data_IF_765055956080
#
_entry.id   IF_765055956080
#
_cell.length_a   1.000
_cell.length_b   1.000
_cell.length_c   1.000
_cell.angle_alpha   90.00
_cell.angle_beta   90.00
_cell.angle_gamma   90.00
#
_symmetry.space_group_name_H-M   'P 1'
#
loop_
_entity.id
_entity.type
_entity.pdbx_description
1 polymer ?
#
# COMPACT_ATOMS: atom_id res chain seq x y z
N UNK A 1 -12.68 -7.72 8.96
CA UNK A 1 -13.01 -6.00 8.56
C UNK A 1 -14.12 -6.09 7.22
N UNK A 2 -14.64 -5.76 7.25
CA UNK A 2 -15.96 -5.08 6.28
C UNK A 2 -15.16 -4.14 5.18
N UNK A 3 -14.03 -3.18 5.25
CA UNK A 3 -13.40 -2.45 4.37
C UNK A 3 -11.75 -2.60 4.30
N UNK A 4 -11.06 -3.27 3.41
CA UNK A 4 -9.88 -2.89 3.37
C UNK A 4 -9.20 -2.57 2.46
N UNK A 5 -8.10 -1.34 2.77
CA UNK A 5 -7.68 -0.85 1.72
C UNK A 5 -5.88 -1.11 1.43
N UNK A 6 -5.74 -1.56 -0.05
CA UNK A 6 -4.16 -2.14 -0.14
C UNK A 6 -4.03 -1.19 -0.88
N UNK A 7 -2.82 -0.20 -0.48
CA UNK A 7 -1.85 0.52 -1.21
C UNK A 7 -0.61 -0.72 -2.31
N UNK A 8 -0.89 -0.08 -3.43
CA UNK A 8 -0.23 -0.94 -4.58
C UNK A 8 1.61 -0.32 -4.48
N UNK A 9 2.20 -0.79 -5.22
CA UNK A 9 3.50 -0.60 -5.05
C UNK A 9 3.82 -1.13 -6.47
N UNK A 10 4.69 -1.65 -6.86
CA UNK A 10 5.22 -1.95 -8.01
C UNK A 10 4.28 -2.71 -9.22
N UNK A 11 4.21 -2.21 -10.56
CA UNK A 11 3.34 -3.11 -11.62
C UNK A 11 3.48 -4.64 -11.51
N UNK A 12 4.95 -4.91 -11.69
CA UNK A 12 5.01 -7.00 -11.55
C UNK A 12 4.82 -7.35 -10.43
N UNK A 13 4.40 -7.04 -9.26
CA UNK A 13 3.51 -6.99 -7.69
C UNK A 13 2.22 -7.11 -8.29
N UNK A 14 1.30 -6.11 -9.04
CA UNK A 14 0.16 -6.58 -9.11
C UNK A 14 -0.69 -7.64 -9.18
N UNK A 15 -0.02 -8.73 -9.59
CA UNK A 15 -0.70 -9.90 -10.03
C UNK A 15 -0.74 -10.97 -8.69
N UNK A 16 0.32 -10.48 -7.58
CA UNK A 16 0.69 -11.58 -6.39
C UNK A 16 -0.46 -10.35 -5.42
N UNK A 17 -0.61 -8.95 -5.91
CA UNK A 17 -1.61 -8.35 -4.41
C UNK A 17 -2.94 -9.16 -5.34
N UNK A 18 -3.01 -9.42 -6.36
CA UNK A 18 -4.15 -9.86 -6.58
C UNK A 18 -5.01 -11.25 -6.04
N UNK A 19 -3.37 -12.22 -5.92
CA UNK A 19 -3.80 -13.95 -5.32
C UNK A 19 -3.95 -13.26 -3.79
N UNK A 20 -3.16 -12.34 -2.99
CA UNK A 20 -3.29 -11.71 -1.65
C UNK A 20 -5.01 -11.07 -1.34
N UNK A 21 -5.92 -10.29 -2.36
CA UNK A 21 -6.98 -10.24 -2.21
C UNK A 21 -8.00 -10.64 -2.23
N UNK A 22 -7.76 -12.00 -3.08
CA UNK A 22 -8.48 -13.56 -3.20
C UNK A 22 -8.81 -14.03 -2.34
N UNK A 23 -7.81 -14.05 -0.95
CA UNK A 23 -8.08 -14.31 -0.01
C UNK A 23 -8.61 -14.01 1.34
N UNK A 24 -9.53 -12.55 0.82
CA UNK A 24 -10.33 -12.54 1.44
C UNK A 24 -11.32 -12.85 1.93
N UNK A 25 -12.29 -12.77 2.67
CA UNK A 25 -13.59 -12.92 2.86
C UNK A 25 -14.32 -12.48 2.01
N UNK A 26 -15.41 -13.12 0.94
CA UNK A 26 -16.16 -12.33 0.05
C UNK A 26 -16.91 -10.61 0.34
N UNK A 27 -17.55 -11.17 1.73
CA UNK A 27 -18.00 -9.85 2.13
C UNK A 27 -17.28 -8.40 2.20
N UNK A 28 -16.19 -8.83 2.06
CA UNK A 28 -14.60 -7.31 2.53
C UNK A 28 -15.17 -6.71 1.02
N UNK A 29 -15.46 -5.70 1.37
CA UNK A 29 -15.29 -4.21 0.53
C UNK A 29 -14.15 -4.26 0.35
N UNK A 30 -12.83 -4.41 -0.80
CA UNK A 30 -11.34 -4.02 -0.72
C UNK A 30 -11.15 -2.89 -2.17
N UNK A 31 -10.76 -2.03 -1.60
CA UNK A 31 -10.11 -0.90 -2.68
C UNK A 31 -8.34 -1.14 -2.86
N UNK A 32 -8.37 -0.60 -3.70
CA UNK A 32 -6.73 -0.91 -4.69
C UNK A 32 -6.14 0.27 -5.06
N UNK A 33 -5.53 1.16 -3.90
CA UNK A 33 -4.98 2.36 -4.53
C UNK A 33 -3.58 2.28 -5.28
N UNK A 34 -3.81 2.61 -6.61
CA UNK A 34 -2.79 2.88 -8.02
C UNK A 34 -2.40 3.90 -8.02
N UNK A 35 -1.57 4.41 -8.57
CA UNK A 35 -1.20 5.93 -9.03
C UNK A 35 -1.91 6.31 -10.53
N UNK A 36 -1.97 7.89 -10.45
CA UNK A 36 -2.99 8.39 -11.20
C UNK A 36 -2.82 8.61 -12.13
N UNK A 37 -1.02 8.59 -12.81
CA UNK A 37 -0.38 8.31 -13.82
C UNK A 37 1.21 7.49 -13.38
N UNK A 38 1.86 7.51 -14.61
CA UNK A 38 3.55 6.41 -13.87
C UNK A 38 3.89 7.24 -13.36
N UNK A 39 4.68 6.68 -12.52
CA UNK A 39 6.04 6.92 -11.35
C UNK A 39 6.58 6.04 -11.87
N UNK A 40 7.76 5.70 -12.49
CA UNK A 40 8.73 5.04 -12.52
C UNK A 40 8.18 3.54 -12.49
N UNK A 41 8.23 2.66 -11.75
CA UNK A 41 7.72 1.24 -11.68
C UNK A 41 6.49 0.90 -10.72
N UNK A 42 5.93 2.20 -10.13
CA UNK A 42 4.65 2.04 -9.85
C UNK A 42 3.40 1.89 -10.79
N UNK A 43 2.76 1.00 -9.98
CA UNK A 43 1.46 0.54 -10.52
C UNK A 43 0.65 1.66 -10.96
N UNK A 44 -0.13 1.82 -12.18
CA UNK A 44 -1.35 2.77 -12.03
C UNK A 44 -2.62 1.68 -12.32
N UNK A 45 -3.66 2.61 -12.32
CA UNK A 45 -4.96 2.32 -12.69
C UNK A 45 -5.36 1.40 -14.00
N UNK A 46 -4.44 1.42 -15.08
CA UNK A 46 -4.74 0.68 -16.28
C UNK A 46 -3.52 0.01 -16.31
N UNK A 47 -3.00 -0.50 -15.62
CA UNK A 47 -1.67 -2.11 -15.34
C UNK A 47 -2.43 -2.68 -14.17
N UNK A 48 -3.44 -2.23 -13.56
CA UNK A 48 -3.89 -2.82 -12.18
C UNK A 48 -4.83 -3.34 -12.90
N UNK A 49 -6.01 -2.84 -14.04
CA UNK A 49 -6.45 -3.58 -14.47
C UNK A 49 -6.31 -4.82 -15.23
N UNK A 50 -5.17 -4.35 -15.98
CA UNK A 50 -4.45 -5.64 -16.77
C UNK A 50 -3.90 -6.59 -15.85
N UNK A 51 -3.82 -6.41 -15.10
CA UNK A 51 -3.34 -7.79 -14.06
C UNK A 51 -4.75 -8.06 -13.21
N UNK A 52 -5.81 -7.79 -13.38
CA UNK A 52 -7.18 -8.70 -13.14
C UNK A 52 -7.45 -8.01 -11.86
N UNK A 53 -7.06 -7.06 -10.78
CA UNK A 53 -7.33 -6.33 -9.58
C UNK A 53 -8.30 -6.01 -9.75
N UNK A 54 -9.25 -5.37 -10.58
CA UNK A 54 -10.74 -5.13 -10.76
C UNK A 54 -11.91 -6.14 -10.89
N UNK A 55 -11.78 -7.23 -10.62
CA UNK A 55 -12.10 -8.38 -10.58
C UNK A 55 -12.41 -8.75 -9.30
N UNK A 56 -11.55 -8.08 -8.82
CA UNK A 56 -11.22 -8.87 -7.14
C UNK A 56 -11.41 -7.49 -6.11
N UNK A 57 -11.06 -6.36 -6.55
CA UNK A 57 -10.96 -5.25 -5.55
C UNK A 57 -11.53 -3.68 -7.01
N UNK A 58 -12.04 -2.79 -5.87
CA UNK A 58 -12.23 -1.50 -6.26
C UNK A 58 -11.15 -0.91 -6.79
N UNK A 59 -10.44 -0.62 -7.80
CA UNK A 59 -9.47 0.31 -8.25
C UNK A 59 -9.71 1.98 -8.16
N UNK A 60 -9.12 2.27 -7.13
CA UNK A 60 -8.76 3.47 -7.22
C UNK A 60 -7.69 4.40 -7.30
N UNK A 61 -7.78 5.35 -8.32
CA UNK A 61 -5.96 6.55 -8.52
C UNK A 61 -6.41 6.77 -6.80
N UNK A 62 -4.72 7.26 -6.30
CA UNK A 62 -4.84 7.81 -5.18
C UNK A 62 -4.59 9.12 -5.45
N UNK A 63 -4.70 10.06 -6.62
CA UNK A 63 -4.79 11.27 -7.25
C UNK A 63 -3.38 12.40 -7.42
N UNK A 64 -2.43 11.53 -6.87
CA UNK A 64 -1.46 11.87 -7.44
C UNK A 64 0.19 11.09 -8.04
N UNK A 65 0.90 11.33 -8.81
CA UNK A 65 2.10 10.99 -9.36
C UNK A 65 3.26 11.28 -9.03
N UNK A 66 3.24 10.60 -7.75
CA UNK A 66 5.06 10.80 -6.88
C UNK A 66 5.29 9.59 -6.12
N UNK A 67 6.33 8.86 -6.06
CA UNK A 67 6.78 8.05 -5.38
C UNK A 67 6.14 8.17 -3.83
N UNK A 68 5.69 6.93 -3.49
CA UNK A 68 4.76 6.78 -1.97
C UNK A 68 3.39 7.12 -2.14
N UNK A 69 3.20 7.34 -0.76
CA UNK A 69 1.41 7.90 -0.89
C UNK A 69 1.62 9.35 0.38
N UNK A 70 2.00 10.30 -0.04
CA UNK A 70 1.88 11.40 0.42
C UNK A 70 0.46 12.23 0.50
N UNK A 71 -0.59 11.80 1.92
CA UNK A 71 -1.52 12.19 1.86
C UNK A 71 -2.25 13.38 1.68
N UNK A 72 -1.72 15.02 2.19
CA UNK A 72 -1.52 15.71 1.61
C UNK A 72 -1.46 16.14 -0.06
N UNK A 73 -1.42 15.39 -0.74
CA UNK A 73 -1.11 15.06 -2.42
C UNK A 73 -2.53 14.28 -2.81
N UNK A 74 -2.89 13.56 -2.20
CA UNK A 74 -3.73 12.90 -2.60
C UNK A 74 -5.18 13.63 -2.92
N UNK A 75 -6.39 12.51 -3.08
CA UNK A 75 -7.48 13.07 -3.83
C UNK A 75 -8.19 12.91 -2.55
N UNK A 76 -9.15 13.96 -2.51
CA UNK A 76 -10.42 13.76 -1.34
C UNK A 76 -11.16 12.36 -1.35
N UNK A 77 -11.22 11.57 -2.31
CA UNK A 77 -11.52 10.61 -2.28
C UNK A 77 -11.05 9.59 -1.67
N UNK A 78 -9.33 9.19 -1.94
CA UNK A 78 -8.70 8.41 -1.65
C UNK A 78 -8.41 8.67 -0.10
N UNK A 79 -8.45 10.16 0.66
CA UNK A 79 -8.46 10.02 1.75
C UNK A 79 -9.79 9.81 2.69
N UNK A 80 -10.97 9.81 2.08
CA UNK A 80 -12.03 9.25 2.62
C UNK A 80 -11.98 8.03 3.15
N UNK A 81 -11.60 7.03 2.19
CA UNK A 81 -11.44 5.61 2.31
C UNK A 81 -9.57 5.25 2.68
N UNK A 82 -8.83 6.10 2.62
CA UNK A 82 -7.98 5.82 3.97
C UNK A 82 -8.52 5.99 5.39
N UNK A 83 -9.10 6.69 5.82
CA UNK A 83 -9.43 7.03 6.57
C UNK A 83 -10.38 6.10 7.09
N UNK A 84 -11.44 5.91 6.65
CA UNK A 84 -12.17 4.80 6.49
C UNK A 84 -11.92 3.30 6.60
N UNK A 85 -11.33 3.12 6.14
CA UNK A 85 -10.60 1.14 6.09
C UNK A 85 -10.52 0.79 7.30
N UNK A 86 -10.83 -0.23 7.82
CA UNK A 86 -10.28 -0.64 9.11
C UNK A 86 -8.97 -1.53 8.95
N UNK A 87 -8.62 -2.19 7.90
CA UNK A 87 -7.86 -2.86 7.42
C UNK A 87 -6.50 -1.71 6.44
N UNK A 88 -5.39 -1.15 6.59
CA UNK A 88 -4.60 -0.89 5.25
C UNK A 88 -3.56 -1.71 5.47
N UNK A 89 -2.72 -1.96 3.97
CA UNK A 89 -2.39 -3.00 3.56
C UNK A 89 -1.11 -1.51 2.78
N UNK A 90 0.22 -1.42 3.37
CA UNK A 90 1.04 -0.99 2.73
C UNK A 90 1.61 -1.85 1.71
N UNK A 91 1.98 -1.23 0.35
CA UNK A 91 3.09 -2.22 -0.59
C UNK A 91 4.07 -1.18 -0.24
N UNK A 92 5.40 -1.94 -0.71
CA UNK A 92 6.60 -1.23 -0.80
C UNK A 92 7.23 -0.24 0.32
N UNK A 93 8.51 -0.19 0.21
CA UNK A 93 9.48 0.90 1.13
C UNK A 93 8.93 2.54 0.71
N UNK A 94 8.66 2.87 -0.55
CA UNK A 94 8.23 4.22 -0.76
C UNK A 94 7.11 4.47 0.12
N UNK A 95 6.05 3.74 -0.07
CA UNK A 95 4.90 3.65 0.70
C UNK A 95 4.88 3.84 2.55
N UNK A 96 5.84 3.03 2.90
CA UNK A 96 6.53 3.31 4.40
C UNK A 96 7.17 3.99 4.64
N UNK A 97 8.01 4.90 3.91
CA UNK A 97 8.68 6.00 4.07
C UNK A 97 8.01 6.91 4.43
N UNK A 98 6.70 7.25 3.42
CA UNK A 98 5.84 8.81 3.29
C UNK A 98 4.59 8.36 4.86
N UNK A 99 4.31 6.90 5.16
CA UNK A 99 3.06 6.94 5.86
C UNK A 99 3.48 6.35 7.13
N UNK A 100 5.26 6.21 7.65
CA UNK A 100 5.18 5.38 8.83
C UNK A 100 5.07 6.56 10.11
N UNK A 101 4.49 7.85 9.82
CA UNK A 101 4.66 8.69 11.01
C UNK A 101 3.02 9.00 11.34
N UNK A 102 1.87 8.00 10.18
CA UNK A 102 0.38 8.24 10.30
C UNK A 102 0.01 7.19 11.46
N UNK A 103 -0.70 8.29 12.54
CA UNK A 103 -1.09 7.43 13.76
C UNK A 103 -1.91 6.27 13.49
N UNK A 104 -2.56 6.02 12.33
CA UNK A 104 -3.69 4.79 12.33
C UNK A 104 -2.94 3.47 12.41
N UNK A 105 -3.66 2.27 12.50
CA UNK A 105 -2.69 0.92 11.94
C UNK A 105 -2.91 0.93 10.84
N UNK A 106 -1.48 0.64 10.17
CA UNK A 106 -1.13 0.10 9.02
C UNK A 106 0.10 -0.97 9.23
N UNK A 107 -0.93 -1.97 8.33
CA UNK A 107 0.09 -3.28 7.99
C UNK A 107 1.04 -2.67 6.75
N UNK A 108 2.46 -2.75 7.29
CA UNK A 108 3.70 -2.38 5.72
C UNK A 108 4.16 -4.20 5.38
N UNK A 109 4.24 -3.99 3.96
CA UNK A 109 5.08 -5.02 3.81
C UNK A 109 5.89 -4.53 2.50
N UNK A 110 7.37 -5.06 2.47
CA UNK A 110 8.07 -4.35 1.99
C UNK A 110 8.89 -5.12 1.78
N UNK A 111 10.52 -4.99 0.96
CA UNK A 111 11.81 -4.86 1.20
C UNK A 111 12.53 -4.25 0.94
N UNK A 112 13.78 -4.23 2.75
CA UNK A 112 14.54 -3.06 2.49
C UNK A 112 15.76 -2.85 1.61
N UNK A 113 15.48 -2.11 0.43
CA UNK A 113 16.30 -1.92 -0.21
C UNK A 113 17.21 -0.16 -0.44
N UNK A 114 16.68 0.36 0.71
CA UNK A 114 17.46 1.63 0.93
C UNK A 114 18.89 1.70 2.32
N UNK A 115 20.07 1.56 2.59
CA UNK A 115 20.98 1.45 3.15
C UNK A 115 20.62 2.63 4.28
N UNK A 116 19.90 3.70 4.21
CA UNK A 116 19.73 4.61 5.32
C UNK A 116 18.50 4.13 5.85
N UNK A 117 17.31 3.82 5.33
CA UNK A 117 16.32 2.90 6.13
C UNK A 117 16.54 1.85 6.86
N UNK A 118 17.85 0.78 6.57
CA UNK A 118 18.02 0.08 6.96
C UNK A 118 18.79 0.12 8.53
N UNK A 119 19.65 1.24 8.25
CA UNK A 119 20.60 1.61 9.90
C UNK A 119 19.57 2.36 10.54
N UNK A 120 18.27 3.61 9.70
CA UNK A 120 18.14 3.87 10.93
C UNK A 120 16.75 3.48 11.42
N UNK A 121 16.11 2.07 10.96
CA UNK A 121 15.36 1.25 11.55
C UNK A 121 16.24 0.04 12.56
N UNK A 122 17.56 0.06 12.10
CA UNK A 122 18.12 -1.23 12.23
C UNK A 122 17.46 -2.37 11.60
N UNK A 123 17.08 -2.08 10.25
CA UNK A 123 16.87 -3.39 9.38
C UNK A 123 17.77 -4.02 8.89
N UNK A 124 17.83 -5.42 8.69
CA UNK A 124 18.61 -6.03 7.45
C UNK A 124 18.72 -5.58 5.98
N UNK A 125 19.72 -5.22 5.27
CA UNK A 125 19.44 -4.38 4.04
C UNK A 125 18.90 -5.64 2.81
N UNK A 126 18.10 -5.90 2.10
CA UNK A 126 17.72 -6.80 1.39
C UNK A 126 16.79 -7.99 2.30
N UNK A 127 16.26 -7.41 3.62
CA UNK A 127 15.02 -7.95 4.74
C UNK A 127 13.39 -7.85 3.88
N UNK A 128 12.67 -9.04 3.66
CA UNK A 128 11.58 -9.13 3.24
C UNK A 128 11.20 -8.84 4.63
N UNK A 129 10.23 -7.33 5.46
CA UNK A 129 9.44 -6.86 6.27
C UNK A 129 7.93 -7.11 6.51
N UNK A 130 6.76 -7.88 7.26
CA UNK A 130 5.98 -7.45 7.46
C UNK A 130 5.56 -6.59 9.01
N UNK A 131 5.61 -5.60 8.45
CA UNK A 131 5.32 -4.49 9.86
C UNK A 131 3.85 -4.41 10.45
N UNK A 132 3.63 -4.10 12.14
CA UNK A 132 2.31 -3.77 11.73
C UNK A 132 2.69 -2.39 12.71
N UNK A 133 1.93 -0.98 12.12
CA UNK A 133 2.12 0.15 12.63
C UNK A 133 1.19 0.45 13.71
N UNK A 134 0.86 0.98 14.77
CA UNK A 134 -0.21 0.89 15.37
C UNK A 134 0.28 2.45 16.61
N UNK A 135 -0.25 3.26 16.64
CA UNK A 135 0.27 4.37 17.89
C UNK A 135 1.33 4.60 17.84
N UNK A 136 2.40 4.75 16.56
CA UNK A 136 3.73 5.18 16.62
C UNK A 136 4.43 4.06 16.96
N UNK A 137 3.85 3.02 17.47
CA UNK A 137 4.68 1.97 17.55
C UNK A 137 5.13 0.68 16.14
N UNK A 138 6.06 0.02 16.22
CA UNK A 138 6.28 -0.88 15.18
C UNK A 138 6.46 -2.02 15.64
N UNK A 139 5.84 -3.00 15.17
CA UNK A 139 5.83 -4.28 15.83
C UNK A 139 6.46 -5.23 13.79
N UNK A 140 7.43 -6.11 14.22
CA UNK A 140 7.30 -7.22 13.27
C UNK A 140 6.41 -8.55 13.47
N UNK A 141 5.74 -8.60 12.40
CA UNK A 141 5.00 -9.63 12.82
C UNK A 141 5.57 -11.15 12.07
#
# INVERSE_FOLDING_TARGET
AKRVLVLGDNTGEAVFDRLLIEHFPRKTGIFYAAKSAPVINDVTAEEAVDSGIDKVAAIIPNGAAIPGTVLSKCSSEFIEIFNTAEVVISKGQGNFETLNEEQRKIWFLFQVKCPVIAKYYRFGLGDWLLLEKEQGRLACS
#
